data_IF_814295908886
#
_entry.id   IF_814295908886
#
_cell.length_a   1.000
_cell.length_b   1.000
_cell.length_c   1.000
_cell.angle_alpha   90.00
_cell.angle_beta   90.00
_cell.angle_gamma   90.00
#
_symmetry.space_group_name_H-M   'P 1'
#
loop_
_entity.id
_entity.type
_entity.pdbx_description
1 polymer ?
#
# COMPACT_ATOMS: atom_id res chain seq x y z
N UNK A 1 3.36 -33.08 0.12
CA UNK A 1 4.52 -32.86 0.90
C UNK A 1 4.40 -31.39 -0.43
N UNK A 2 4.11 -29.93 0.02
CA UNK A 2 3.62 -28.85 -0.98
C UNK A 2 5.37 -28.44 -0.72
N UNK A 3 6.12 -28.25 -1.14
CA UNK A 3 7.19 -27.49 -1.81
C UNK A 3 6.36 -25.95 -1.85
N UNK A 4 6.84 -25.00 -1.03
CA UNK A 4 6.48 -23.41 -0.52
C UNK A 4 7.63 -22.94 -1.98
N UNK A 5 7.40 -22.08 -2.91
CA UNK A 5 8.60 -21.14 -3.63
C UNK A 5 9.26 -20.28 -2.27
N UNK A 6 10.51 -20.70 -2.24
CA UNK A 6 11.16 -19.93 -1.73
C UNK A 6 11.11 -17.98 -2.34
N UNK A 7 10.21 -17.97 -1.15
CA UNK A 7 10.26 -16.23 -1.50
C UNK A 7 11.62 -15.69 -1.31
N UNK A 8 12.43 -15.00 -2.26
CA UNK A 8 13.86 -14.14 -1.55
C UNK A 8 13.25 -13.29 -1.52
N UNK A 9 13.24 -12.79 -0.24
CA UNK A 9 13.35 -11.86 0.30
C UNK A 9 14.45 -11.03 0.37
N UNK A 10 14.66 -10.10 -1.30
CA UNK A 10 15.83 -9.35 -1.15
C UNK A 10 16.36 -8.85 0.09
N UNK A 11 17.08 -8.48 1.10
CA UNK A 11 17.38 -7.28 1.72
C UNK A 11 18.17 -6.60 1.35
N UNK A 12 17.57 -5.15 1.30
CA UNK A 12 18.00 -4.04 1.23
C UNK A 12 19.32 -3.73 2.28
N UNK A 13 20.13 -3.26 2.04
CA UNK A 13 21.26 -2.91 2.91
C UNK A 13 20.86 -1.48 3.30
N UNK A 14 21.19 -1.24 4.59
CA UNK A 14 20.90 0.26 5.04
C UNK A 14 21.38 1.65 4.93
N UNK A 15 21.59 2.56 5.10
CA UNK A 15 22.24 3.55 4.29
C UNK A 15 23.54 3.85 4.57
N UNK A 16 24.76 3.41 3.38
CA UNK A 16 25.61 3.89 3.88
C UNK A 16 25.84 5.07 2.43
N UNK A 17 26.35 6.21 3.28
CA UNK A 17 26.38 7.22 2.11
C UNK A 17 27.29 7.46 0.85
N UNK A 18 27.12 8.28 0.28
CA UNK A 18 27.70 8.95 -1.17
C UNK A 18 27.80 7.98 -2.00
N UNK A 19 27.48 8.00 -3.28
CA UNK A 19 27.94 7.97 -4.43
C UNK A 19 27.30 7.69 -5.49
N UNK A 20 26.72 7.96 -6.57
CA UNK A 20 25.99 7.56 -7.94
C UNK A 20 26.31 6.90 -8.61
N UNK A 21 25.19 5.58 -8.37
CA UNK A 21 26.02 4.54 -9.52
C UNK A 21 24.14 4.05 -9.71
N UNK A 22 23.19 4.04 -10.41
CA UNK A 22 22.41 3.40 -11.21
C UNK A 22 22.35 2.09 -11.42
N UNK A 23 21.56 1.69 -9.75
CA UNK A 23 21.50 -0.39 -10.09
C UNK A 23 20.05 -0.24 -10.45
N UNK A 24 19.89 -0.85 -11.84
CA UNK A 24 18.44 -0.91 -11.79
C UNK A 24 17.74 -2.33 -11.42
N UNK A 25 16.96 -2.47 -10.24
CA UNK A 25 16.83 -3.46 -9.99
C UNK A 25 15.66 -4.59 -10.91
N UNK A 26 16.02 -5.70 -11.08
CA UNK A 26 15.46 -6.95 -12.12
C UNK A 26 14.01 -6.99 -11.60
N UNK A 27 13.17 -6.40 -10.51
CA UNK A 27 12.06 -6.63 -9.92
C UNK A 27 10.84 -5.34 -10.19
N UNK A 28 9.40 -6.04 -10.42
CA UNK A 28 8.85 -5.03 -10.08
C UNK A 28 8.73 -3.90 -9.00
N UNK A 29 8.43 -2.90 -9.53
CA UNK A 29 8.71 -1.06 -8.50
C UNK A 29 7.80 -1.77 -7.24
N UNK A 30 8.83 -1.18 -5.99
CA UNK A 30 8.21 -1.30 -4.92
C UNK A 30 7.57 -0.06 -4.97
N UNK A 31 6.76 -0.03 -3.48
CA UNK A 31 6.09 1.34 -3.27
C UNK A 31 7.01 2.93 -3.30
N UNK A 32 8.51 2.61 -2.62
CA UNK A 32 9.30 3.90 -2.50
C UNK A 32 10.15 3.93 -3.94
N UNK A 33 9.64 3.49 -5.22
CA UNK A 33 10.10 3.51 -6.50
C UNK A 33 9.09 4.60 -6.74
N UNK A 34 7.67 4.68 -6.69
CA UNK A 34 6.80 5.04 -7.23
C UNK A 34 6.21 6.27 -6.51
N UNK A 35 6.62 6.54 -5.15
CA UNK A 35 5.80 7.27 -4.05
C UNK A 35 6.72 7.73 -3.59
N UNK A 36 7.23 9.31 -3.51
CA UNK A 36 8.34 9.63 -2.49
C UNK A 36 7.44 10.24 -1.10
N UNK A 37 7.46 9.04 0.02
CA UNK A 37 6.30 9.42 1.16
C UNK A 37 6.60 10.73 1.89
N UNK A 38 8.37 10.95 2.11
CA UNK A 38 8.45 12.56 2.65
C UNK A 38 8.41 13.57 2.13
N UNK A 39 8.14 12.92 0.80
CA UNK A 39 7.74 14.75 0.33
C UNK A 39 5.88 14.73 -0.45
N UNK A 40 5.35 13.62 -0.33
CA UNK A 40 4.04 13.64 -0.88
C UNK A 40 3.48 13.11 0.88
N UNK A 41 3.70 12.34 1.24
CA UNK A 41 2.05 12.18 2.40
C UNK A 41 2.83 13.36 3.80
N UNK A 42 4.01 13.82 4.11
CA UNK A 42 4.50 14.71 5.11
C UNK A 42 3.54 15.85 5.20
N UNK A 43 3.43 16.27 4.07
CA UNK A 43 2.55 17.52 4.07
C UNK A 43 1.72 18.20 4.95
N UNK A 44 1.34 18.86 5.75
CA UNK A 44 0.80 19.21 7.15
C UNK A 44 0.20 17.72 7.44
N UNK A 45 1.12 17.05 7.31
CA UNK A 45 0.61 15.73 8.24
C UNK A 45 0.85 15.96 9.79
N UNK A 46 0.01 15.22 10.36
CA UNK A 46 -0.41 15.30 12.48
C UNK A 46 -0.47 14.43 12.23
N UNK A 47 -0.49 13.72 13.83
CA UNK A 47 -0.10 12.35 14.15
C UNK A 47 -1.71 11.76 14.44
N UNK A 48 -2.56 12.62 14.11
CA UNK A 48 -4.09 11.71 13.75
C UNK A 48 -4.53 11.42 12.06
N UNK A 49 -3.56 12.10 11.08
CA UNK A 49 -3.63 11.79 9.55
C UNK A 49 -3.56 10.66 8.90
N UNK A 50 -4.39 9.72 8.79
CA UNK A 50 -3.89 8.49 8.43
C UNK A 50 -3.04 8.27 6.62
N UNK A 51 -2.00 8.47 7.23
CA UNK A 51 -0.83 8.56 5.57
C UNK A 51 -0.63 7.44 4.84
N UNK A 52 -0.71 6.41 5.65
CA UNK A 52 -1.17 4.80 4.26
C UNK A 52 -1.75 4.19 5.36
N UNK A 53 -2.75 3.43 4.11
CA UNK A 53 -3.65 2.92 4.59
C UNK A 53 -3.19 1.02 3.98
N UNK A 54 -2.55 0.35 4.27
CA UNK A 54 -2.44 -1.01 3.56
C UNK A 54 -4.25 -1.83 4.03
N UNK A 55 -4.63 -1.36 2.85
CA UNK A 55 -6.10 -2.27 2.36
C UNK A 55 -6.34 -3.49 1.57
N UNK A 56 -6.52 -4.50 2.65
CA UNK A 56 -7.10 -5.55 2.25
C UNK A 56 -5.25 -6.76 2.74
N UNK A 57 -4.45 -5.86 3.67
CA UNK A 57 -3.38 -6.20 3.92
C UNK A 57 -3.91 -7.79 5.00
N UNK A 58 -2.48 -8.59 4.95
CA UNK A 58 -3.13 -10.37 5.46
C UNK A 58 -2.05 -9.79 6.95
N UNK A 59 -0.74 -9.29 6.93
CA UNK A 59 -0.19 -9.37 8.17
C UNK A 59 0.44 -8.21 8.59
N UNK A 60 -0.03 -6.93 7.59
CA UNK A 60 0.63 -6.24 7.82
C UNK A 60 2.40 -5.89 7.60
N UNK A 61 2.57 -6.75 7.40
CA UNK A 61 4.14 -6.47 6.43
C UNK A 61 4.67 -5.30 6.00
N UNK A 62 3.59 -5.23 4.96
CA UNK A 62 3.75 -3.27 4.03
C UNK A 62 3.44 -2.26 5.60
N UNK A 63 2.45 -2.50 5.96
CA UNK A 63 2.92 -1.05 7.47
C UNK A 63 4.08 -0.95 8.19
N UNK A 64 4.63 -2.31 8.26
CA UNK A 64 5.91 -3.02 9.35
C UNK A 64 7.26 -2.06 8.54
N UNK A 65 6.80 -2.83 7.23
CA UNK A 65 8.13 -2.11 6.01
C UNK A 65 7.96 -0.65 6.16
N UNK A 66 6.72 -0.08 5.61
CA UNK A 66 6.98 1.46 5.75
C UNK A 66 7.16 1.98 7.02
N UNK A 67 6.79 1.61 8.00
CA UNK A 67 7.54 2.49 9.32
C UNK A 67 8.54 2.25 9.75
N UNK A 68 9.60 0.97 9.23
CA UNK A 68 11.24 0.87 9.63
C UNK A 68 11.50 1.83 8.74
N UNK A 69 10.99 2.13 7.16
CA UNK A 69 11.79 3.10 6.01
C UNK A 69 11.42 4.44 6.23
N UNK A 70 10.69 4.65 7.10
CA UNK A 70 10.26 6.11 7.31
C UNK A 70 9.58 6.77 8.72
N UNK A 71 10.64 5.96 9.50
CA UNK A 71 10.48 6.25 11.10
C UNK A 71 10.12 7.55 11.61
N UNK A 72 10.49 8.70 10.99
CA UNK A 72 9.99 10.38 10.82
C UNK A 72 8.81 10.72 10.46
N UNK A 73 8.14 9.99 10.10
CA UNK A 73 7.13 10.66 9.32
C UNK A 73 6.59 10.63 10.27
N UNK A 74 5.41 11.69 10.25
CA UNK A 74 4.23 11.89 10.94
C UNK A 74 2.92 11.43 10.54
N UNK A 75 2.24 10.43 10.92
CA UNK A 75 0.56 10.72 11.15
C UNK A 75 0.58 8.60 11.13
N UNK A 76 -0.65 8.33 11.15
CA UNK A 76 -1.01 6.70 11.29
C UNK A 76 -0.28 5.77 10.16
N UNK A 77 -0.26 4.97 10.68
CA UNK A 77 -0.25 4.06 9.58
C UNK A 77 -0.88 2.35 9.99
N UNK A 78 -1.95 2.70 8.95
CA UNK A 78 -3.33 1.89 9.37
C UNK A 78 -3.11 0.61 8.76
N UNK A 79 -3.97 -0.67 9.03
CA UNK A 79 -3.95 -2.06 8.61
C UNK A 79 -5.18 -2.07 8.73
N UNK A 80 -5.72 -2.39 7.69
CA UNK A 80 -7.04 -2.93 6.87
C UNK A 80 -7.14 -4.54 6.62
N UNK A 81 -7.09 -4.99 7.55
CA UNK A 81 -6.69 -6.31 6.99
C UNK A 81 -8.52 -7.27 6.64
N UNK A 82 -8.04 -8.30 5.91
CA UNK A 82 -9.31 -8.94 5.47
C UNK A 82 -9.74 -9.66 6.86
N UNK A 83 -11.48 -9.86 6.73
CA UNK A 83 -12.34 -10.85 7.82
C UNK A 83 -11.45 -12.02 7.81
N UNK A 84 -11.29 -12.72 6.55
CA UNK A 84 -10.90 -14.01 6.91
C UNK A 84 -9.56 -14.19 7.38
N UNK A 85 -8.95 -12.87 7.86
CA UNK A 85 -7.56 -13.41 8.58
C UNK A 85 -7.33 -12.88 9.77
N UNK A 86 -8.31 -11.93 10.52
CA UNK A 86 -8.34 -11.46 11.60
C UNK A 86 -7.97 -11.90 12.98
N UNK A 87 -8.36 -13.28 13.02
CA UNK A 87 -7.73 -14.29 13.94
C UNK A 87 -6.60 -14.64 13.83
N UNK A 88 -5.76 -14.34 12.63
CA UNK A 88 -4.27 -14.13 12.65
C UNK A 88 -3.56 -13.58 13.31
N UNK A 89 -4.02 -11.81 12.56
CA UNK A 89 -3.56 -10.57 12.62
C UNK A 89 -3.64 -9.99 14.61
N UNK A 90 -4.99 -10.31 14.82
CA UNK A 90 -5.11 -9.83 16.20
C UNK A 90 -4.57 -10.59 17.30
N UNK A 91 -4.13 -12.08 17.19
CA UNK A 91 -4.14 -13.13 17.89
C UNK A 91 -2.72 -13.38 17.90
N UNK A 92 -2.02 -12.97 16.90
CA UNK A 92 -0.50 -13.12 16.94
C UNK A 92 0.33 -11.96 16.03
N UNK A 93 0.24 -10.56 16.49
CA UNK A 93 0.73 -10.01 15.01
C UNK A 93 2.23 -9.79 15.51
N UNK A 94 3.23 -9.13 14.16
CA UNK A 94 4.34 -9.67 13.89
C UNK A 94 4.75 -8.51 14.63
N UNK A 95 6.28 -9.15 15.12
CA UNK A 95 7.39 -7.81 15.59
C UNK A 95 7.17 -6.82 15.32
N UNK A 96 7.07 -5.66 16.04
CA UNK A 96 7.55 -4.48 15.32
C UNK A 96 6.02 -3.54 14.74
N UNK A 97 5.17 -4.19 15.56
CA UNK A 97 3.59 -3.72 14.88
C UNK A 97 3.09 -2.55 15.92
N UNK A 98 3.69 -2.33 16.82
CA UNK A 98 3.32 -1.52 17.80
C UNK A 98 2.79 0.42 17.34
N UNK A 99 3.08 0.56 15.94
CA UNK A 99 2.93 2.15 15.86
C UNK A 99 1.63 1.62 14.36
N UNK A 100 1.19 0.46 14.30
CA UNK A 100 0.44 0.04 13.54
C UNK A 100 -0.84 -0.07 14.06
N UNK A 101 -2.28 0.61 13.29
CA UNK A 101 -3.43 1.11 13.74
C UNK A 101 -3.74 -0.04 13.18
N UNK A 102 -4.79 -1.44 13.88
CA UNK A 102 -5.77 -2.42 13.43
C UNK A 102 -7.13 -1.95 13.11
N UNK A 103 -7.42 -2.09 11.54
CA UNK A 103 -9.25 -1.82 11.52
C UNK A 103 -9.47 -2.97 11.15
N UNK A 104 -10.80 -2.91 10.94
CA UNK A 104 -12.29 -4.29 9.96
C UNK A 104 -11.78 -3.50 8.48
N UNK A 105 -11.74 -4.55 7.96
CA UNK A 105 -11.72 -4.00 6.56
C UNK A 105 -13.01 -3.17 6.04
N UNK A 106 -12.94 -2.25 5.19
CA UNK A 106 -13.90 -0.88 4.72
C UNK A 106 -13.72 -0.32 3.67
N UNK A 107 -13.11 -1.80 2.82
CA UNK A 107 -13.70 -1.23 1.19
C UNK A 107 -15.05 -0.53 0.23
N UNK A 108 -16.02 -0.36 0.88
CA UNK A 108 -17.32 -0.24 0.22
C UNK A 108 -17.26 1.31 1.62
N UNK A 109 -16.72 1.60 2.41
CA UNK A 109 -16.71 2.83 2.90
C UNK A 109 -15.80 4.61 3.29
N UNK A 110 -16.52 5.01 2.62
CA UNK A 110 -15.54 6.31 3.03
C UNK A 110 -15.09 6.64 3.77
N UNK A 111 -13.40 6.79 3.57
CA UNK A 111 -12.55 7.60 4.71
C UNK A 111 -12.04 8.59 4.15
N UNK A 112 -12.70 9.99 4.45
CA UNK A 112 -12.11 11.54 4.53
C UNK A 112 -10.82 11.32 5.24
N UNK A 113 -9.82 12.23 4.32
CA UNK A 113 -9.01 12.92 4.55
C UNK A 113 -7.41 11.71 4.75
N UNK A 114 -6.90 11.37 4.09
CA UNK A 114 -6.12 10.06 4.11
C UNK A 114 -4.83 10.54 3.21
N UNK A 115 -3.70 10.11 2.71
CA UNK A 115 -2.73 10.29 1.99
C UNK A 115 -2.64 9.52 0.88
N UNK A 116 -2.40 7.97 1.56
CA UNK A 116 -2.25 6.68 0.38
C UNK A 116 -2.91 6.24 0.85
N UNK A 117 -3.60 5.35 -0.10
CA UNK A 117 -4.72 3.44 0.06
C UNK A 117 -3.65 3.07 -0.56
N UNK A 118 -3.16 2.21 -0.32
CA UNK A 118 -1.86 1.23 -0.96
C UNK A 118 -2.79 -0.42 -0.73
N UNK A 119 -3.32 -0.69 -2.23
CA UNK A 119 -4.18 -2.09 -2.95
C UNK A 119 -2.94 -2.78 -3.37
N UNK A 120 -2.42 -3.87 -2.60
CA UNK A 120 -1.99 -5.34 -3.06
C UNK A 120 -2.37 -6.41 -3.06
N UNK A 121 -2.66 -6.96 -4.26
CA UNK A 121 -3.00 -8.03 -4.45
C UNK A 121 -4.46 -8.13 -3.57
N UNK A 122 -5.26 -7.10 -3.72
CA UNK A 122 -6.64 -7.30 -3.22
C UNK A 122 -8.13 -7.10 -4.20
N UNK A 123 -7.47 -6.60 -5.44
CA UNK A 123 -8.72 -6.07 -6.49
C UNK A 123 -9.24 -7.09 -7.11
N UNK A 124 -8.00 -7.95 -7.79
CA UNK A 124 -8.01 -9.66 -8.61
C UNK A 124 -9.08 -10.57 -7.90
N UNK A 125 -9.33 -10.62 -6.36
CA UNK A 125 -10.78 -11.14 -6.01
C UNK A 125 -12.14 -10.87 -6.37
N UNK A 126 -11.93 -9.51 -6.85
CA UNK A 126 -13.37 -8.85 -7.26
C UNK A 126 -13.62 -8.92 -8.75
N UNK A 127 -14.76 -9.09 -9.21
CA UNK A 127 -15.31 -8.81 -10.60
C UNK A 127 -15.00 -6.95 -10.95
N UNK A 128 -14.38 -6.85 -12.49
CA UNK A 128 -14.66 -5.49 -12.77
C UNK A 128 -15.67 -4.61 -11.80
N UNK A 129 -16.59 -5.04 -12.41
CA UNK A 129 -17.63 -3.97 -11.47
C UNK A 129 -17.72 -3.61 -10.08
N UNK A 130 -17.21 -4.45 -9.27
CA UNK A 130 -16.96 -4.45 -8.39
C UNK A 130 -15.67 -3.45 -7.83
N UNK A 131 -14.74 -3.76 -8.41
CA UNK A 131 -13.10 -2.55 -8.60
C UNK A 131 -13.29 -1.20 -8.65
N UNK A 132 -14.24 -1.18 -9.53
CA UNK A 132 -14.83 -0.12 -10.11
C UNK A 132 -15.26 1.13 -8.82
N UNK A 133 -16.58 -0.07 -8.47
CA UNK A 133 -17.06 0.29 -7.45
C UNK A 133 -16.07 0.82 -5.94
N UNK A 134 -15.01 0.03 -5.83
CA UNK A 134 -14.17 -0.19 -4.55
C UNK A 134 -13.09 1.21 -4.63
N UNK A 135 -12.54 1.40 -6.23
CA UNK A 135 -12.01 2.61 -6.35
C UNK A 135 -12.67 3.92 -6.31
N UNK A 136 -13.64 3.73 -6.29
CA UNK A 136 -14.91 4.99 -6.87
C UNK A 136 -15.44 5.55 -5.42
N UNK A 137 -15.50 4.50 -4.12
CA UNK A 137 -15.55 5.00 -3.16
C UNK A 137 -14.48 5.50 -1.81
N UNK A 138 -13.17 4.94 -2.42
CA UNK A 138 -12.29 4.92 -2.04
C UNK A 138 -11.58 6.91 -2.00
N UNK A 139 -11.73 7.39 -3.76
CA UNK A 139 -12.10 8.28 -4.27
C UNK A 139 -12.58 9.37 -3.69
N UNK A 140 -14.43 9.23 -3.33
CA UNK A 140 -14.96 9.61 -2.64
C UNK A 140 -14.34 10.23 -1.10
N UNK A 141 -13.56 9.57 -0.66
CA UNK A 141 -12.83 10.18 0.74
C UNK A 141 -11.70 10.47 0.45
N UNK A 142 -11.10 11.09 -0.64
CA UNK A 142 -9.59 11.84 -0.99
C UNK A 142 -9.86 12.79 -1.04
N UNK A 143 -8.76 13.98 -0.76
CA UNK A 143 -8.59 15.04 -1.09
C UNK A 143 -7.26 15.18 -2.26
N UNK A 144 -6.79 16.46 -2.59
CA UNK A 144 -5.90 16.80 -3.50
C UNK A 144 -5.23 16.11 -3.49
N UNK A 145 -4.61 15.67 -2.50
CA UNK A 145 -3.01 15.27 -1.89
C UNK A 145 -3.01 14.14 -1.26
N UNK A 146 -4.05 13.18 -1.96
CA UNK A 146 -4.37 11.98 -1.55
C UNK A 146 -3.65 10.83 -3.29
N UNK A 147 -3.44 9.82 -2.91
CA UNK A 147 -2.90 9.16 -3.97
C UNK A 147 -3.64 7.61 -3.30
N UNK A 148 -4.07 7.22 -4.53
CA UNK A 148 -4.01 5.52 -4.18
C UNK A 148 -3.52 4.53 -5.05
N UNK A 149 -2.56 3.73 -4.42
CA UNK A 149 -1.36 2.77 -4.89
C UNK A 149 -1.87 1.74 -4.95
N UNK A 150 -2.00 1.12 -6.67
CA UNK A 150 -2.20 -0.34 -7.01
C UNK A 150 -1.19 -1.22 -6.98
N UNK A 151 -1.13 -2.10 -6.24
CA UNK A 151 -0.03 -3.66 -6.51
C UNK A 151 -0.61 -4.63 -7.16
N UNK A 152 -0.91 -4.74 -8.17
CA UNK A 152 -2.02 -5.71 -8.53
C UNK A 152 -0.57 -6.37 -10.15
N UNK A 153 -0.88 -7.67 -9.97
CA UNK A 153 -0.53 -9.01 -11.42
C UNK A 153 -1.90 -8.93 -12.05
N UNK A 154 -1.71 -8.69 -13.64
CA UNK A 154 -2.83 -9.83 -14.39
C UNK A 154 -4.41 -9.07 -14.45
N UNK A 155 -5.38 -9.23 -15.03
CA UNK A 155 -6.54 -8.96 -15.37
C UNK A 155 -6.92 -7.67 -14.16
N UNK A 156 -6.93 -7.59 -13.40
CA UNK A 156 -7.17 -6.41 -12.68
C UNK A 156 -6.45 -4.83 -12.82
N UNK A 157 -5.26 -5.24 -12.76
CA UNK A 157 -4.39 -4.15 -13.60
C UNK A 157 -4.64 -2.83 -14.79
N UNK A 158 -5.09 -4.25 -15.90
CA UNK A 158 -5.90 -3.70 -16.98
C UNK A 158 -7.26 -2.75 -16.90
N UNK A 159 -8.04 -3.61 -16.04
CA UNK A 159 -8.93 -2.75 -15.49
C UNK A 159 -8.76 -1.12 -15.06
N UNK A 160 -8.16 -1.13 -13.81
CA UNK A 160 -6.91 -0.04 -13.57
C UNK A 160 -6.55 0.88 -14.36
N UNK A 161 -5.57 0.42 -15.65
CA UNK A 161 -5.02 1.36 -16.36
C UNK A 161 -5.92 1.82 -17.52
N UNK A 162 -7.05 1.50 -17.54
CA UNK A 162 -8.56 2.29 -18.01
C UNK A 162 -8.80 3.67 -17.49
N UNK A 163 -8.34 4.29 -16.32
CA UNK A 163 -8.60 5.58 -15.69
C UNK A 163 -7.22 5.58 -15.07
N UNK A 164 -5.96 5.34 -15.84
CA UNK A 164 -4.70 6.24 -15.54
C UNK A 164 -3.83 6.66 -16.54
N UNK A 165 -3.40 7.18 -16.97
CA UNK A 165 -2.37 7.78 -18.29
C UNK A 165 -0.74 7.07 -18.25
N UNK A 166 -0.04 6.26 -17.20
CA UNK A 166 0.78 5.63 -17.75
C UNK A 166 1.55 4.55 -16.31
N UNK A 167 2.36 3.71 -16.56
CA UNK A 167 2.68 2.78 -15.94
C UNK A 167 2.69 1.13 -16.53
N UNK A 168 3.70 0.60 -17.31
CA UNK A 168 3.53 -1.36 -17.33
C UNK A 168 4.18 -1.57 -15.76
N UNK A 169 3.74 -3.09 -15.55
CA UNK A 169 4.13 -3.80 -15.00
C UNK A 169 4.29 -3.78 -13.22
N UNK A 170 3.24 -4.37 -13.01
CA UNK A 170 2.27 -4.54 -11.56
C UNK A 170 2.37 -3.66 -10.21
N UNK A 171 2.71 -2.41 -10.35
CA UNK A 171 2.30 -1.07 -9.60
C UNK A 171 1.82 0.00 -10.20
N UNK A 172 0.93 0.66 -10.07
CA UNK A 172 0.17 1.58 -10.53
C UNK A 172 -0.23 2.36 -9.21
N UNK A 173 0.34 3.95 -9.58
CA UNK A 173 -0.20 4.67 -8.89
C UNK A 173 -1.36 5.97 -9.84
N UNK A 174 -2.55 5.86 -9.04
CA UNK A 174 -3.88 6.13 -9.60
C UNK A 174 -4.01 7.89 -9.24
N UNK A 175 -3.53 8.80 -10.08
CA UNK A 175 -4.19 9.97 -9.40
C UNK A 175 -6.32 10.22 -10.42
N UNK A 176 -6.68 9.89 -9.52
CA UNK A 176 -8.04 9.83 -9.77
C UNK A 176 -8.81 11.66 -9.98
N UNK A 177 -8.41 11.77 -11.30
CA UNK A 177 -9.37 13.52 -11.40
C UNK A 177 -11.04 12.97 -11.55
#
# INVERSE_FOLDING_TARGET
MLVQPAFDVGLCPGPSGGGNSSTSRKGPPAVSDVLDAEQELAQSATSWLPIFIDVGGVSGFQCIFFRQRYPALAGRVVLQYQLQVAGMVKGNPLPSFENIQMEAPRLLQVRLRTRAHYLRNVLHNYPEAEVVKILTTIKTGMTEESVVLVDEAGPATRAVRKYTEEYEDTMISVALE
#
